data_IF_239897891241
#
_entry.id   IF_239897891241
#
_cell.length_a   1.000
_cell.length_b   1.000
_cell.length_c   1.000
_cell.angle_alpha   90.00
_cell.angle_beta   90.00
_cell.angle_gamma   90.00
#
_symmetry.space_group_name_H-M   'P 1'
#
loop_
_entity.id
_entity.type
_entity.pdbx_description
1 polymer ?
#
# COMPACT_ATOMS: atom_id res chain seq x y z
N UNK A 1 -11.49 -21.11 -13.18
CA UNK A 1 -12.18 -19.78 -12.36
C UNK A 1 -11.08 -19.32 -11.91
N UNK A 2 -11.29 -17.95 -12.37
CA UNK A 2 -10.32 -16.68 -12.06
C UNK A 2 -10.60 -16.83 -10.49
N UNK A 3 -9.89 -16.46 -9.87
CA UNK A 3 -9.80 -16.26 -8.37
C UNK A 3 -10.52 -15.03 -7.92
N UNK A 4 -11.52 -14.72 -7.50
CA UNK A 4 -12.27 -13.16 -7.50
C UNK A 4 -11.19 -12.54 -6.52
N UNK A 5 -11.38 -11.33 -6.71
CA UNK A 5 -10.34 -10.24 -6.32
C UNK A 5 -10.72 -9.56 -5.16
N UNK A 6 -9.97 -9.07 -4.29
CA UNK A 6 -10.58 -8.45 -2.78
C UNK A 6 -9.92 -7.48 -2.64
N UNK A 7 -10.55 -6.53 -2.76
CA UNK A 7 -10.19 -4.98 -1.91
C UNK A 7 -9.93 -5.03 -0.55
N UNK A 8 -8.77 -4.66 0.43
CA UNK A 8 -8.72 -4.70 1.52
C UNK A 8 -7.75 -3.36 1.69
N UNK A 9 -8.73 -2.72 3.14
CA UNK A 9 -8.01 -1.71 3.95
C UNK A 9 -7.67 -1.90 5.35
N UNK A 10 -7.07 -1.18 5.53
CA UNK A 10 -6.86 -1.82 7.41
C UNK A 10 -6.76 0.16 7.59
N UNK A 11 -8.08 0.12 8.58
CA UNK A 11 -8.16 1.23 9.34
C UNK A 11 -8.22 1.12 10.97
N UNK A 12 -7.16 1.43 11.52
CA UNK A 12 -7.21 1.36 13.17
C UNK A 12 -7.13 2.59 14.15
N UNK A 13 -8.12 2.53 14.65
CA UNK A 13 -8.29 3.64 16.24
C UNK A 13 -9.02 4.87 15.17
N UNK A 14 -8.31 6.52 15.88
CA UNK A 14 -8.96 7.17 15.07
C UNK A 14 -8.62 8.41 14.32
N UNK A 15 -7.13 7.91 13.63
CA UNK A 15 -6.43 8.77 12.68
C UNK A 15 -7.38 8.71 11.59
N UNK A 16 -7.48 8.21 11.08
CA UNK A 16 -8.74 7.86 9.38
C UNK A 16 -10.16 7.79 10.13
N UNK A 17 -10.89 8.55 9.83
CA UNK A 17 -12.66 8.22 9.85
C UNK A 17 -12.65 7.71 8.67
N UNK A 18 -14.35 7.08 8.43
CA UNK A 18 -14.79 6.38 7.76
C UNK A 18 -14.69 6.60 6.28
N UNK A 19 -14.85 8.06 5.77
CA UNK A 19 -14.68 8.65 4.87
C UNK A 19 -13.45 8.21 4.24
N UNK A 20 -12.51 7.68 4.76
CA UNK A 20 -11.32 7.24 3.96
C UNK A 20 -11.19 5.75 2.86
N UNK A 21 -11.90 5.09 3.92
CA UNK A 21 -12.03 3.56 3.56
C UNK A 21 -13.10 3.37 2.21
N UNK A 22 -14.43 4.23 2.94
CA UNK A 22 -15.20 4.62 1.68
C UNK A 22 -14.95 5.47 0.08
N UNK A 23 -13.53 6.47 0.35
CA UNK A 23 -13.28 7.03 -0.63
C UNK A 23 -12.45 5.97 -1.24
N UNK A 24 -11.50 4.92 -0.85
CA UNK A 24 -11.02 3.85 -1.51
C UNK A 24 -11.86 3.10 -2.30
N UNK A 25 -12.94 2.62 -1.72
CA UNK A 25 -13.78 2.06 -2.28
C UNK A 25 -14.57 2.38 -3.39
N UNK A 26 -14.87 3.42 -3.36
CA UNK A 26 -15.59 3.97 -4.57
C UNK A 26 -15.10 4.31 -5.72
N UNK A 27 -13.58 4.52 -5.09
CA UNK A 27 -12.78 4.86 -6.39
C UNK A 27 -12.41 3.75 -7.25
N UNK A 28 -12.26 2.33 -6.61
CA UNK A 28 -12.08 1.49 -6.87
C UNK A 28 -13.20 0.64 -7.77
N UNK A 29 -14.31 1.49 -7.12
CA UNK A 29 -15.47 0.28 -7.90
C UNK A 29 -15.63 1.59 -9.49
N UNK A 30 -14.86 2.31 -9.55
CA UNK A 30 -14.81 2.94 -10.98
C UNK A 30 -13.56 2.69 -11.95
N UNK A 31 -12.47 2.07 -11.42
CA UNK A 31 -11.19 2.16 -11.82
C UNK A 31 -10.95 0.55 -11.92
N UNK A 32 -11.36 -0.54 -11.29
CA UNK A 32 -11.02 -1.90 -11.19
C UNK A 32 -11.56 -2.54 -12.38
N UNK A 33 -10.85 -3.22 -13.33
CA UNK A 33 -10.91 -3.87 -14.74
C UNK A 33 -12.38 -5.06 -14.57
N UNK A 34 -12.43 -5.20 -12.93
CA UNK A 34 -13.18 -6.83 -12.92
C UNK A 34 -14.38 -6.42 -11.30
N UNK A 35 -14.85 -7.48 -11.28
CA UNK A 35 -15.56 -7.37 -9.74
C UNK A 35 -15.13 -7.56 -8.50
N UNK A 36 -15.15 -7.65 -7.89
CA UNK A 36 -14.11 -7.41 -6.52
C UNK A 36 -15.11 -7.72 -5.11
N UNK A 37 -14.99 -7.93 -4.16
CA UNK A 37 -15.10 -7.60 -2.45
C UNK A 37 -14.95 -6.56 -2.05
N UNK A 38 -15.18 -6.16 -1.95
CA UNK A 38 -14.32 -4.88 -0.59
C UNK A 38 -14.48 -5.48 1.15
N UNK A 39 -13.30 -4.93 1.36
CA UNK A 39 -13.24 -5.67 2.66
C UNK A 39 -12.63 -4.34 3.69
N UNK A 40 -12.17 -4.18 5.33
CA UNK A 40 -12.14 -2.95 6.01
C UNK A 40 -11.38 -3.65 6.87
N UNK A 41 -10.46 -4.04 7.35
CA UNK A 41 -9.97 -4.48 8.47
C UNK A 41 -9.65 -3.43 9.35
N UNK A 42 -10.72 -3.60 10.11
CA UNK A 42 -11.02 -2.35 11.23
C UNK A 42 -11.42 -2.74 13.17
N UNK A 43 -11.11 -2.08 13.59
CA UNK A 43 -11.78 -2.02 15.42
C UNK A 43 -13.24 -1.72 15.49
N UNK A 44 -13.34 -0.48 14.15
CA UNK A 44 -14.61 0.27 14.37
C UNK A 44 -15.36 0.44 12.82
N UNK A 45 -16.50 -0.32 12.55
CA UNK A 45 -17.05 -0.51 11.07
C UNK A 45 -17.61 0.84 11.00
N UNK A 46 -18.38 1.36 12.39
CA UNK A 46 -19.32 2.67 12.06
C UNK A 46 -19.18 3.51 11.11
N UNK A 47 -19.85 4.19 9.89
CA UNK A 47 -19.93 5.09 9.03
C UNK A 47 -19.10 4.30 7.38
N UNK A 48 -18.89 2.83 8.04
CA UNK A 48 -18.28 2.97 6.14
C UNK A 48 -20.23 2.39 5.39
N UNK A 49 -19.73 2.60 4.17
CA UNK A 49 -20.35 2.20 2.85
C UNK A 49 -21.04 0.37 3.19
N UNK A 50 -22.08 0.49 3.02
CA UNK A 50 -22.80 -0.95 3.18
C UNK A 50 -22.16 -1.82 2.54
N UNK A 51 -21.15 -2.01 1.49
CA UNK A 51 -20.66 -2.97 0.36
C UNK A 51 -19.54 -2.84 0.87
N UNK A 52 -18.81 -2.33 2.36
CA UNK A 52 -17.57 -2.77 2.40
C UNK A 52 -18.01 -3.78 3.77
N UNK A 53 -17.19 -5.24 3.56
CA UNK A 53 -17.43 -6.18 4.52
C UNK A 53 -16.14 -5.82 6.00
N UNK A 54 -16.82 -5.49 7.46
CA UNK A 54 -16.08 -5.21 8.47
C UNK A 54 -15.26 -6.83 8.70
N UNK A 55 -13.99 -6.59 9.26
CA UNK A 55 -13.22 -8.23 9.30
C UNK A 55 -12.63 -8.05 10.27
N UNK A 56 -12.57 -8.54 11.76
CA UNK A 56 -11.28 -8.37 12.46
C UNK A 56 -9.94 -9.43 12.09
N UNK A 57 -9.22 -8.76 12.05
CA UNK A 57 -7.40 -9.83 12.09
C UNK A 57 -7.87 -11.09 12.59
N UNK A 58 -7.13 -11.97 12.01
CA UNK A 58 -6.89 -13.61 12.54
C UNK A 58 -5.51 -13.76 13.30
N UNK A 59 -4.51 -12.63 12.70
CA UNK A 59 -3.28 -12.40 13.45
C UNK A 59 -2.91 -11.31 14.86
N UNK A 60 -3.89 -12.08 15.46
CA UNK A 60 -4.03 -11.08 17.08
C UNK A 60 -2.63 -10.73 17.40
N UNK A 61 -1.92 -12.13 17.98
CA UNK A 61 -0.42 -11.63 18.45
C UNK A 61 0.23 -10.43 17.69
N UNK A 62 0.34 -10.52 16.57
CA UNK A 62 1.29 -9.84 15.84
C UNK A 62 0.10 -8.41 16.23
N UNK A 63 -1.04 -7.90 16.00
CA UNK A 63 -1.17 -7.05 16.22
C UNK A 63 -1.35 -6.46 17.53
N UNK A 64 -1.80 -7.17 18.80
CA UNK A 64 -1.14 -6.94 20.35
C UNK A 64 0.32 -6.62 20.51
N UNK A 65 0.89 -7.13 19.42
CA UNK A 65 2.33 -6.89 19.93
C UNK A 65 2.59 -5.22 19.75
N UNK A 66 2.72 -5.31 17.96
CA UNK A 66 2.61 -4.10 17.54
C UNK A 66 2.12 -2.97 18.37
N UNK A 67 0.03 -3.02 18.58
CA UNK A 67 0.02 -1.82 19.33
C UNK A 67 0.34 -2.17 20.43
N UNK A 68 1.11 -2.71 21.22
CA UNK A 68 1.51 -2.59 22.64
C UNK A 68 3.24 -1.62 22.70
N UNK A 69 3.50 -1.29 21.24
CA UNK A 69 5.08 -0.73 20.89
C UNK A 69 4.93 0.83 21.35
N UNK A 70 5.50 1.06 22.20
CA UNK A 70 6.01 3.05 22.11
C UNK A 70 6.49 3.42 20.87
N UNK A 71 6.98 2.61 20.22
CA UNK A 71 7.91 2.91 18.88
C UNK A 71 7.08 2.56 17.64
N UNK A 72 6.63 3.87 17.14
CA UNK A 72 5.82 4.12 15.66
C UNK A 72 6.42 3.34 14.75
N UNK A 73 7.77 3.57 14.24
CA UNK A 73 8.29 2.81 13.06
C UNK A 73 8.14 1.37 12.69
N UNK A 74 7.37 1.11 13.94
CA UNK A 74 7.50 -0.78 12.85
C UNK A 74 5.79 -0.71 12.61
N UNK A 75 5.10 -0.29 13.25
CA UNK A 75 3.61 -0.45 12.60
C UNK A 75 3.03 -0.79 12.01
N UNK A 76 4.03 -0.49 10.00
CA UNK A 76 3.48 -1.39 9.12
C UNK A 76 3.45 -2.69 8.91
N UNK A 77 4.35 -3.33 10.12
CA UNK A 77 4.31 -4.24 10.22
C UNK A 77 3.11 -5.15 9.89
N UNK A 78 2.19 -4.86 10.94
CA UNK A 78 1.02 -5.10 9.83
C UNK A 78 0.50 -5.47 9.12
N UNK A 79 0.89 -5.10 8.21
CA UNK A 79 0.37 -5.14 6.42
C UNK A 79 1.43 -6.44 5.76
N UNK A 80 2.24 -7.12 7.27
CA UNK A 80 3.21 -8.60 6.74
C UNK A 80 1.53 -9.35 6.83
N UNK A 81 0.76 -9.57 7.48
CA UNK A 81 -0.48 -10.21 7.62
C UNK A 81 -1.24 -10.34 6.30
N UNK A 82 -0.78 -9.57 4.67
CA UNK A 82 -1.46 -9.51 4.23
C UNK A 82 -1.07 -10.97 3.45
N UNK A 83 -0.16 -11.46 3.92
CA UNK A 83 0.86 -13.14 3.48
C UNK A 83 0.19 -13.74 4.01
N UNK A 84 -0.47 -13.84 5.21
CA UNK A 84 -0.68 -15.31 5.50
C UNK A 84 -2.08 -15.51 5.26
N UNK A 85 -2.28 -16.86 5.38
CA UNK A 85 -2.90 -17.65 4.71
C UNK A 85 -4.54 -17.62 5.30
N UNK A 86 -5.49 -17.34 4.45
CA UNK A 86 -6.61 -16.96 4.50
C UNK A 86 -6.70 -15.98 5.63
N UNK A 87 -6.11 -14.67 5.33
CA UNK A 87 -5.96 -13.29 6.09
C UNK A 87 -7.59 -13.46 6.43
N UNK A 88 -7.94 -13.27 7.73
CA UNK A 88 -9.66 -12.48 8.10
C UNK A 88 -10.56 -13.90 7.47
N UNK A 89 -10.37 -14.67 6.93
CA UNK A 89 -11.40 -15.63 6.02
C UNK A 89 -11.56 -15.05 4.43
N UNK A 90 -10.87 -14.46 4.06
CA UNK A 90 -10.42 -13.84 2.57
C UNK A 90 -9.17 -15.01 2.30
N UNK A 91 -9.68 -15.19 1.18
CA UNK A 91 -8.64 -16.27 0.20
C UNK A 91 -8.38 -16.03 -1.08
N UNK A 92 -7.50 -16.12 -1.46
CA UNK A 92 -7.48 -15.90 -3.45
C UNK A 92 -6.62 -14.45 -3.38
N UNK A 93 -7.00 -13.44 -4.39
CA UNK A 93 -6.17 -12.47 -4.75
C UNK A 93 -6.73 -11.32 -3.69
N UNK A 94 -5.77 -10.83 -3.64
CA UNK A 94 -5.66 -9.49 -2.64
C UNK A 94 -5.30 -8.17 -2.85
N UNK A 95 -5.57 -6.99 -3.34
CA UNK A 95 -5.30 -6.05 -3.45
C UNK A 95 -4.97 -5.40 -2.24
N UNK A 96 -4.50 -4.60 -1.91
CA UNK A 96 -4.18 -3.90 -0.37
C UNK A 96 -3.86 -2.43 -0.30
N UNK A 97 -4.55 -1.23 -0.62
CA UNK A 97 -4.35 -0.21 -0.34
C UNK A 97 -4.36 0.72 1.25
N UNK A 98 -2.81 1.74 0.86
CA UNK A 98 -3.31 2.13 1.91
C UNK A 98 -4.39 3.31 2.17
N UNK A 99 -4.92 4.01 3.28
CA UNK A 99 -6.46 4.77 3.42
C UNK A 99 -5.86 6.30 2.87
N UNK A 100 -5.04 6.76 2.78
CA UNK A 100 -4.39 8.03 2.02
C UNK A 100 -4.26 7.33 0.06
N UNK A 101 -4.29 6.63 -0.23
CA UNK A 101 -4.07 6.43 -1.41
C UNK A 101 -5.18 7.63 -3.23
N UNK A 102 -5.13 7.77 -4.00
CA UNK A 102 -5.81 8.09 -4.55
C UNK A 102 -5.94 7.46 -5.78
N UNK A 103 -6.94 6.79 -6.32
CA UNK A 103 -7.04 5.97 -7.62
C UNK A 103 -7.89 6.85 -8.46
N UNK A 104 -7.24 7.37 -9.69
CA UNK A 104 -7.68 8.11 -10.62
C UNK A 104 -7.69 7.98 -12.17
N UNK A 105 -7.07 6.38 -12.03
CA UNK A 105 -6.94 6.21 -13.99
C UNK A 105 -6.83 4.73 -13.55
N UNK A 106 -7.32 3.98 -14.98
CA UNK A 106 -7.34 2.49 -14.73
C UNK A 106 -6.49 1.50 -13.61
N UNK A 107 -6.80 0.50 -12.98
CA UNK A 107 -6.32 -0.07 -12.33
C UNK A 107 -6.07 -1.85 -12.62
N UNK A 108 -5.65 -1.50 -14.07
CA UNK A 108 -5.47 -2.73 -15.34
C UNK A 108 -4.05 -3.52 -14.93
N UNK A 109 -3.20 -2.49 -14.84
CA UNK A 109 -1.84 -2.59 -14.74
C UNK A 109 -1.37 -3.14 -13.32
N UNK A 110 -2.05 -2.65 -12.33
CA UNK A 110 -2.21 -2.94 -11.62
C UNK A 110 -2.62 -4.82 -10.77
N UNK A 111 -3.57 -5.21 -11.01
CA UNK A 111 -4.48 -6.43 -10.93
C UNK A 111 -3.69 -7.59 -12.13
N UNK A 112 -3.02 -6.93 -13.58
CA UNK A 112 -2.36 -7.94 -13.81
C UNK A 112 -1.02 -8.25 -13.77
N UNK A 113 -0.73 -7.31 -12.74
CA UNK A 113 0.96 -7.85 -12.57
C UNK A 113 1.13 -8.96 -11.41
N UNK A 114 2.19 -9.94 -11.60
CA UNK A 114 1.90 -10.82 -11.20
C UNK A 114 2.11 -10.69 -9.53
N UNK A 115 1.64 -11.96 -8.55
CA UNK A 115 1.51 -11.58 -7.44
C UNK A 115 2.74 -12.58 -6.81
N UNK A 116 3.31 -11.84 -5.89
CA UNK A 116 3.08 -10.83 -4.68
C UNK A 116 3.86 -9.60 -5.29
N UNK A 117 3.33 -8.33 -5.61
CA UNK A 117 3.59 -7.29 -6.38
C UNK A 117 3.59 -6.35 -4.96
N UNK A 118 4.41 -5.37 -5.46
CA UNK A 118 4.77 -3.95 -4.40
C UNK A 118 4.83 -2.94 -5.53
N UNK A 119 4.69 -1.66 -4.50
CA UNK A 119 5.19 -0.50 -5.32
C UNK A 119 7.17 -0.76 -5.71
N UNK A 120 7.02 -0.16 -6.58
CA UNK A 120 8.65 0.19 -6.65
C UNK A 120 8.81 1.51 -6.75
N UNK A 121 10.03 2.01 -5.97
CA UNK A 121 10.45 3.56 -5.88
C UNK A 121 11.05 4.25 -6.98
N UNK A 122 10.28 4.05 -8.10
CA UNK A 122 11.11 4.41 -9.57
C UNK A 122 11.16 5.75 -9.78
N UNK A 123 11.06 7.11 -8.52
CA UNK A 123 10.79 8.22 -8.98
C UNK A 123 12.30 8.45 -8.04
N UNK A 124 12.83 7.36 -7.64
CA UNK A 124 14.01 7.72 -7.31
C UNK A 124 15.12 7.39 -7.81
N UNK A 125 16.53 8.63 -8.55
CA UNK A 125 17.04 8.23 -9.32
C UNK A 125 18.57 7.13 -8.99
N UNK A 126 19.23 6.39 -9.88
CA UNK A 126 19.92 5.07 -9.48
C UNK A 126 21.06 6.08 -9.26
N UNK A 127 21.63 7.19 -8.88
CA UNK A 127 22.25 7.15 -8.86
C UNK A 127 22.45 7.23 -6.68
N UNK A 128 21.03 8.27 -6.71
CA UNK A 128 20.77 7.78 -5.16
C UNK A 128 20.50 6.54 -4.62
N UNK A 129 20.15 5.78 -4.95
CA UNK A 129 20.20 4.21 -4.91
C UNK A 129 21.84 3.75 -4.43
N UNK A 130 22.96 4.51 -5.48
CA UNK A 130 24.16 3.77 -5.10
C UNK A 130 25.23 4.97 -4.26
N UNK A 131 24.42 6.36 -3.84
CA UNK A 131 25.26 7.03 -3.45
C UNK A 131 25.08 6.64 -1.63
N UNK A 132 23.92 6.17 -1.40
CA UNK A 132 23.49 5.59 0.24
C UNK A 132 24.42 4.85 0.73
N UNK A 133 26.06 4.34 -0.46
CA UNK A 133 27.37 3.63 -0.20
C UNK A 133 26.76 2.29 1.22
N UNK A 134 26.38 1.75 0.70
CA UNK A 134 26.03 0.67 1.48
C UNK A 134 25.40 0.43 3.06
N UNK A 135 24.81 2.11 3.47
CA UNK A 135 23.68 1.99 4.69
C UNK A 135 23.21 1.64 3.73
N UNK A 136 22.43 0.16 3.80
CA UNK A 136 21.32 -0.50 3.08
C UNK A 136 19.68 0.38 4.16
N UNK A 137 19.73 0.91 4.99
CA UNK A 137 18.42 1.21 5.76
C UNK A 137 17.87 2.86 4.42
N UNK A 138 18.89 3.28 3.73
CA UNK A 138 18.51 4.19 2.81
C UNK A 138 18.18 4.01 1.25
N UNK A 139 18.31 2.60 1.16
CA UNK A 139 18.08 2.46 -0.51
C UNK A 139 17.04 1.33 -0.61
N UNK A 140 15.99 1.62 0.35
CA UNK A 140 15.12 0.63 0.40
C UNK A 140 14.25 1.18 -1.25
N UNK A 141 13.99 0.34 -2.49
CA UNK A 141 13.26 0.56 -3.31
C UNK A 141 11.99 0.10 -3.58
N UNK A 142 11.03 -0.16 -1.79
CA UNK A 142 9.73 -0.70 -1.79
C UNK A 142 9.12 0.41 -1.08
N UNK A 143 7.36 0.26 -1.77
CA UNK A 143 7.00 0.79 -0.89
C UNK A 143 5.78 0.31 -0.66
N UNK A 144 4.93 0.12 0.55
CA UNK A 144 3.91 -1.04 1.18
C UNK A 144 2.66 -0.24 1.28
N UNK A 145 2.74 0.73 0.45
CA UNK A 145 0.66 1.56 0.01
C UNK A 145 0.44 0.83 -0.86
N UNK A 146 0.49 0.16 -1.33
CA UNK A 146 -0.33 -0.53 -2.66
C UNK A 146 0.03 -1.82 -2.57
N UNK A 147 -0.35 -3.15 -2.01
CA UNK A 147 0.66 -4.21 -1.93
C UNK A 147 -0.73 -5.13 -3.04
N UNK A 148 -0.23 -6.32 -3.97
CA UNK A 148 -0.58 -7.26 -4.08
C UNK A 148 -0.55 -8.53 -4.26
N UNK A 149 -0.88 -9.99 -3.17
CA UNK A 149 -0.96 -10.64 -3.26
C UNK A 149 -1.77 -11.57 -3.80
N UNK A 150 -1.70 -13.27 -4.09
CA UNK A 150 -2.69 -13.99 -3.56
C UNK A 150 -2.28 -15.29 -2.93
N UNK A 151 -2.91 -14.87 -1.73
CA UNK A 151 -2.73 -15.53 -0.28
C UNK A 151 -2.63 -17.23 -0.78
N UNK A 152 -3.40 -17.71 -1.70
CA UNK A 152 -3.77 -19.08 -2.00
C UNK A 152 -2.07 -20.11 -2.45
N UNK A 153 -0.94 -18.66 -2.99
CA UNK A 153 0.22 -19.38 -3.54
C UNK A 153 1.26 -19.87 -2.48
N UNK A 154 2.02 -20.76 -3.12
CA UNK A 154 3.01 -20.90 -1.76
C UNK A 154 4.21 -20.12 -1.33
N UNK A 155 4.46 -19.56 -2.61
CA UNK A 155 5.17 -18.02 -2.31
C UNK A 155 4.92 -17.19 -1.29
N UNK A 156 3.97 -17.11 -1.03
CA UNK A 156 2.99 -15.89 0.01
C UNK A 156 3.21 -16.61 1.47
N UNK A 157 2.99 -17.71 1.37
CA UNK A 157 3.18 -18.45 2.42
C UNK A 157 4.20 -18.71 3.31
N UNK A 158 5.27 -18.57 2.19
CA UNK A 158 6.40 -18.74 2.76
C UNK A 158 7.07 -17.33 3.03
N UNK A 159 6.49 -16.05 2.33
CA UNK A 159 6.85 -15.16 2.83
C UNK A 159 6.20 -14.73 4.61
N UNK A 160 4.88 -14.82 4.65
CA UNK A 160 3.97 -15.51 6.18
C UNK A 160 5.35 -15.94 6.63
N UNK A 161 5.69 -17.13 6.51
CA UNK A 161 6.24 -18.05 7.85
C UNK A 161 7.91 -17.66 8.25
N UNK A 162 8.36 -17.10 6.97
CA UNK A 162 9.27 -16.61 7.27
C UNK A 162 9.54 -15.05 7.90
N UNK A 163 8.49 -14.66 8.07
CA UNK A 163 8.23 -13.39 8.86
C UNK A 163 7.93 -13.96 10.64
N UNK A 164 6.58 -14.41 10.50
CA UNK A 164 6.73 -15.04 11.45
C UNK A 164 7.67 -15.49 12.32
N UNK A 165 8.77 -16.23 11.55
CA UNK A 165 9.79 -17.42 12.30
C UNK A 165 10.76 -16.14 12.70
N UNK A 166 11.26 -15.04 12.04
CA UNK A 166 12.34 -13.90 12.21
C UNK A 166 11.32 -12.85 12.84
N UNK A 167 10.62 -12.71 13.04
CA UNK A 167 9.72 -11.43 13.79
C UNK A 167 10.62 -10.85 14.58
N UNK A 168 11.24 -11.23 15.68
CA UNK A 168 12.07 -10.76 16.71
C UNK A 168 13.18 -10.05 15.97
N UNK A 169 14.09 -10.26 15.01
CA UNK A 169 14.90 -10.03 14.66
C UNK A 169 14.71 -8.65 13.99
N UNK A 170 13.48 -9.29 12.62
CA UNK A 170 13.22 -7.64 11.98
C UNK A 170 12.61 -6.51 12.71
N UNK A 171 11.86 -6.68 14.01
CA UNK A 171 11.53 -5.53 14.87
C UNK A 171 12.38 -4.88 15.29
N UNK A 172 13.55 -5.78 15.68
CA UNK A 172 14.69 -5.23 16.16
C UNK A 172 16.11 -4.57 15.41
N UNK A 173 15.84 -4.80 14.13
CA UNK A 173 16.41 -4.35 12.87
C UNK A 173 16.44 -3.28 11.92
N UNK A 174 14.92 -3.51 11.69
CA UNK A 174 14.05 -2.90 10.48
C UNK A 174 13.16 -1.92 11.40
N UNK A 175 13.09 -0.87 10.10
CA UNK A 175 11.98 -0.08 10.94
C UNK A 175 10.27 -0.21 10.20
N UNK A 176 10.40 -0.88 8.86
CA UNK A 176 9.35 -0.70 8.39
C UNK A 176 8.84 -2.44 7.67
N UNK A 177 8.23 -2.61 7.05
CA UNK A 177 7.74 -3.88 6.81
C UNK A 177 8.27 -3.71 4.86
N UNK A 178 8.22 -2.43 4.60
CA UNK A 178 8.83 -2.12 3.29
C UNK A 178 10.88 -2.64 3.31
N UNK A 179 11.13 -2.17 4.91
CA UNK A 179 12.64 -2.63 4.70
C UNK A 179 12.83 -4.18 4.40
N UNK A 180 11.72 -5.01 5.33
CA UNK A 180 11.69 -6.20 5.31
C UNK A 180 11.56 -6.94 3.86
N UNK A 181 10.88 -6.34 3.27
CA UNK A 181 10.21 -7.06 1.81
C UNK A 181 11.63 -6.74 1.05
N UNK A 182 12.00 -5.56 1.03
CA UNK A 182 13.11 -5.28 0.10
C UNK A 182 14.54 -5.73 0.35
N UNK A 183 14.28 -6.20 1.66
CA UNK A 183 15.86 -7.05 2.48
C UNK A 183 16.22 -8.41 2.13
N UNK A 184 14.48 -8.91 2.20
CA UNK A 184 14.39 -10.49 1.74
C UNK A 184 13.93 -11.31 0.95
N UNK A 185 13.16 -10.44 0.07
CA UNK A 185 12.38 -10.97 -0.82
C UNK A 185 12.20 -10.00 -1.84
N UNK A 186 13.12 -8.95 -2.30
CA UNK A 186 13.25 -8.21 -3.05
C UNK A 186 13.33 -8.91 -4.74
N UNK A 187 14.38 -9.83 -4.66
CA UNK A 187 14.27 -11.04 -6.11
C UNK A 187 12.68 -11.99 -5.96
N UNK A 188 11.80 -11.83 -5.40
CA UNK A 188 10.54 -12.83 -5.23
C UNK A 188 9.29 -11.51 -5.69
N UNK A 189 9.24 -10.31 -4.93
CA UNK A 189 8.55 -9.93 -5.19
C UNK A 189 8.52 -9.30 -6.63
N UNK A 190 7.15 -9.13 -7.33
CA UNK A 190 7.26 -7.99 -8.51
C UNK A 190 6.95 -6.87 -8.24
N UNK A 191 7.19 -5.50 -9.02
CA UNK A 191 6.75 -4.34 -8.78
C UNK A 191 6.04 -4.16 -10.32
N UNK A 192 5.11 -2.98 -9.89
CA UNK A 192 4.08 -2.65 -10.55
C UNK A 192 4.77 -2.14 -11.96
N UNK A 193 4.27 -1.94 -12.92
CA UNK A 193 5.04 -1.29 -14.35
C UNK A 193 5.30 -0.06 -14.24
N UNK A 194 5.59 0.82 -15.47
CA UNK A 194 5.87 2.25 -14.95
C UNK A 194 4.83 2.72 -15.50
N UNK A 195 4.49 4.09 -14.88
CA UNK A 195 3.35 4.54 -15.26
C UNK A 195 2.70 4.05 -14.42
N UNK A 196 2.20 3.27 -13.54
CA UNK A 196 1.31 3.06 -12.78
C UNK A 196 1.14 3.70 -11.07
N UNK A 197 1.94 4.30 -10.63
CA UNK A 197 2.03 4.24 -9.37
C UNK A 197 2.68 5.58 -9.17
N UNK A 198 2.82 6.68 -8.76
CA UNK A 198 3.19 7.96 -8.55
C UNK A 198 3.58 8.22 -6.92
N UNK A 199 4.37 9.21 -6.79
CA UNK A 199 4.02 9.71 -5.61
C UNK A 199 3.85 11.28 -5.48
N UNK A 200 3.27 12.00 -4.66
CA UNK A 200 2.73 13.21 -4.73
C UNK A 200 3.47 14.13 -4.43
N UNK A 201 4.85 14.12 -3.69
CA UNK A 201 5.08 14.72 -3.33
C UNK A 201 7.10 14.54 -4.30
N UNK A 202 7.07 13.33 -5.36
CA UNK A 202 8.55 13.20 -5.46
C UNK A 202 7.91 12.74 -6.83
N UNK A 203 6.62 12.70 -7.78
CA UNK A 203 6.20 12.62 -8.98
C UNK A 203 6.53 11.30 -9.58
N UNK A 204 6.44 11.06 -10.86
CA UNK A 204 6.31 9.94 -11.38
C UNK A 204 7.88 8.79 -11.53
N UNK A 205 7.61 7.99 -12.31
CA UNK A 205 9.05 7.24 -12.72
C UNK A 205 10.55 8.68 -13.08
N UNK A 206 11.07 7.45 -12.86
CA UNK A 206 12.71 8.89 -13.19
C UNK A 206 13.04 8.63 -14.74
N UNK A 207 13.19 9.24 -15.81
CA UNK A 207 13.76 10.88 -14.93
C UNK A 207 12.89 11.91 -14.80
N UNK A 208 11.62 11.36 -15.03
CA UNK A 208 10.57 12.45 -15.36
C UNK A 208 10.22 13.41 -13.63
N UNK A 209 10.41 12.04 -12.59
CA UNK A 209 10.15 13.15 -11.41
C UNK A 209 11.58 13.39 -10.78
N UNK A 210 12.52 13.40 -11.48
CA UNK A 210 13.95 14.59 -11.04
C UNK A 210 13.99 15.90 -11.80
N UNK A 211 13.21 16.60 -12.57
CA UNK A 211 12.96 17.86 -13.01
C UNK A 211 13.79 18.68 -12.10
N UNK A 212 14.36 19.66 -12.32
CA UNK A 212 15.28 20.57 -11.47
C UNK A 212 14.03 21.05 -11.13
N UNK A 213 13.17 21.10 -11.63
CA UNK A 213 11.87 21.93 -11.73
C UNK A 213 10.76 21.62 -10.34
N UNK A 214 11.45 22.36 -8.90
CA UNK A 214 10.66 22.14 -7.90
C UNK A 214 8.92 22.31 -8.13
N UNK A 215 8.80 22.46 -9.28
CA UNK A 215 7.24 22.82 -9.81
C UNK A 215 6.76 21.64 -9.88
N UNK A 216 7.99 20.36 -11.12
CA UNK A 216 7.36 18.94 -11.16
C UNK A 216 6.47 18.04 -9.94
N UNK A 217 6.50 18.82 -8.27
CA UNK A 217 5.96 18.26 -7.35
C UNK A 217 4.47 18.56 -7.51
N UNK A 218 3.65 18.09 -6.41
CA UNK A 218 2.30 18.00 -6.76
C UNK A 218 0.98 18.19 -8.19
N UNK A 219 2.15 17.79 -8.87
CA UNK A 219 1.53 17.58 -10.53
C UNK A 219 0.54 16.73 -10.68
N UNK A 220 -0.73 16.38 -11.00
CA UNK A 220 -1.25 15.38 -11.47
C UNK A 220 -0.98 14.80 -12.86
N UNK A 221 -0.68 13.45 -13.02
CA UNK A 221 -0.55 12.42 -13.54
C UNK A 221 -1.27 11.66 -14.74
N UNK A 222 -1.75 12.50 -15.60
CA UNK A 222 -2.85 11.87 -16.28
C UNK A 222 -2.89 10.41 -16.81
N UNK A 223 -1.46 10.31 -17.00
CA UNK A 223 -0.57 8.78 -17.08
C UNK A 223 -0.88 7.68 -16.65
N UNK A 224 -0.91 7.59 -15.05
CA UNK A 224 -0.69 6.75 -14.35
C UNK A 224 -2.04 6.66 -13.77
N UNK A 225 -2.23 5.51 -12.75
CA UNK A 225 -3.51 4.95 -12.07
C UNK A 225 -3.59 5.53 -10.67
N UNK A 226 -2.32 5.57 -9.83
CA UNK A 226 -2.76 5.38 -8.70
C UNK A 226 -1.44 6.69 -8.23
N UNK A 227 -1.49 7.86 -6.91
CA UNK A 227 -0.94 8.95 -6.52
C UNK A 227 -1.13 7.85 -4.84
N UNK A 228 0.23 7.96 -4.74
CA UNK A 228 0.27 7.66 -3.04
C UNK A 228 1.06 9.19 -2.27
N UNK A 229 0.82 9.30 -1.10
CA UNK A 229 0.73 10.20 -0.33
C UNK A 229 2.10 9.50 0.66
N UNK A 230 3.40 10.06 0.94
CA UNK A 230 4.28 9.24 1.36
C UNK A 230 5.25 9.77 2.59
N UNK A 231 4.78 10.93 3.22
CA UNK A 231 5.53 11.43 4.46
C UNK A 231 4.39 12.06 5.51
N UNK A 232 5.44 11.81 6.79
CA UNK A 232 4.42 12.75 7.73
C UNK A 232 4.34 14.33 7.88
N UNK A 233 4.43 14.88 6.86
CA UNK A 233 4.88 15.99 6.96
C UNK A 233 3.95 16.88 5.59
N UNK A 234 3.24 15.69 4.64
CA UNK A 234 2.31 16.09 3.61
C UNK A 234 0.60 16.09 3.97
N UNK A 235 0.45 16.91 3.91
CA UNK A 235 -1.14 16.55 4.56
C UNK A 235 -1.95 15.85 4.03
N UNK A 236 -3.01 15.26 4.77
CA UNK A 236 -3.78 14.08 4.46
C UNK A 236 -4.39 13.94 3.21
N UNK A 237 -4.91 13.08 2.02
CA UNK A 237 -5.72 13.69 1.18
C UNK A 237 -7.05 14.31 1.24
N UNK A 238 -7.92 14.11 2.33
CA UNK A 238 -8.93 14.85 2.70
C UNK A 238 -8.96 16.20 3.03
N UNK A 239 -7.50 16.48 3.47
CA UNK A 239 -7.25 17.67 4.25
C UNK A 239 -7.27 18.72 3.04
N UNK A 240 -6.73 18.28 1.82
CA UNK A 240 -6.01 19.30 0.72
C UNK A 240 -8.06 19.82 0.13
N UNK A 241 -8.28 20.76 0.28
CA UNK A 241 -9.21 21.77 0.05
C UNK A 241 -9.31 22.22 -1.40
N UNK A 242 -8.31 22.64 -2.04
CA UNK A 242 -7.97 22.88 -3.22
C UNK A 242 -7.42 21.88 -4.34
N UNK A 243 -7.13 22.16 -5.71
CA UNK A 243 -6.34 21.89 -6.93
C UNK A 243 -7.47 20.56 -6.79
N UNK A 244 -6.50 19.52 -7.99
CA UNK A 244 -6.74 18.23 -8.35
C UNK A 244 -7.05 17.45 -7.91
N UNK A 245 -6.81 17.25 -6.37
CA UNK A 245 -6.26 16.24 -5.35
C UNK A 245 -8.09 16.24 -5.20
N UNK A 246 -8.02 18.01 -4.45
CA UNK A 246 -9.47 17.92 -3.96
C UNK A 246 -10.47 17.59 -5.24
N UNK A 247 -10.26 17.93 -6.10
CA UNK A 247 -11.31 17.67 -7.58
C UNK A 247 -11.76 16.40 -7.98
N UNK A 248 -10.57 15.15 -7.53
CA UNK A 248 -10.82 13.66 -7.76
C UNK A 248 -11.24 13.66 -6.30
N UNK A 249 -11.02 13.85 -4.75
CA UNK A 249 -11.60 12.93 -3.99
C UNK A 249 -13.43 13.46 -3.44
N UNK A 250 -13.82 14.75 -3.98
CA UNK A 250 -15.01 15.44 -3.69
C UNK A 250 -16.25 14.91 -5.25
N UNK A 251 -15.48 13.99 -6.10
CA UNK A 251 -16.47 13.30 -7.09
C UNK A 251 -17.03 11.89 -5.89
N UNK A 252 -16.40 11.76 -4.60
CA UNK A 252 -16.38 10.40 -4.04
C UNK A 252 -17.29 10.22 -3.18
N UNK A 253 -17.72 11.67 -2.75
CA UNK A 253 -17.78 12.24 -1.31
C UNK A 253 -19.21 11.98 -1.63
#
# INVERSE_FOLDING_TARGET
>A
MESQLNLLTIKWGSKFPPEYPNLIHRMAKRWMPCEFNSYCMTDNGNGLDEDIRVVETTEKWLWDDILSMDQWWFWDAIKMSLFAPKLCGIEGRILFSDLDNLFHGPLDRVVETPTPAIIGTRWMPPWQVGMHGGNYFLTMLFNASLIYVDNTQPVTNDIWNHFCKHYTKAKASLYSSDAYLWRVWRNTMHTYPPKTVYSYNRGGDYPDSFSVDRYAKYIKRDDYSVCIFMEDHEPDPLDIEEGWVADIWKQYL
#
